data_IF_296797060275
#
_entry.id   IF_296797060275
#
_cell.length_a   1.000
_cell.length_b   1.000
_cell.length_c   1.000
_cell.angle_alpha   90.00
_cell.angle_beta   90.00
_cell.angle_gamma   90.00
#
_symmetry.space_group_name_H-M   'P 1'
#
loop_
_entity.id
_entity.type
_entity.pdbx_description
1 polymer ?
#
# COMPACT_ATOMS: atom_id res chain seq x y z
N UNK A 1 28.93 -0.64 45.70
CA UNK A 1 27.64 -0.73 45.29
C UNK A 1 27.19 0.40 44.02
N UNK A 2 27.68 0.53 43.10
CA UNK A 2 27.61 1.16 42.06
C UNK A 2 26.25 0.94 41.49
N UNK A 3 25.29 1.61 41.00
CA UNK A 3 23.92 1.78 40.03
C UNK A 3 23.88 1.54 38.93
N UNK A 4 23.48 0.24 38.28
CA UNK A 4 23.61 -0.05 36.86
C UNK A 4 22.98 0.99 36.56
N UNK A 5 23.74 1.35 34.50
CA UNK A 5 23.32 1.71 33.85
C UNK A 5 22.22 1.12 33.01
N UNK A 6 20.80 1.44 33.24
CA UNK A 6 19.78 0.90 32.04
C UNK A 6 20.14 1.50 30.68
N UNK A 7 19.98 0.81 30.10
CA UNK A 7 20.16 0.61 28.70
C UNK A 7 18.91 1.45 27.61
N UNK A 8 19.12 3.20 27.34
CA UNK A 8 17.94 3.71 26.88
C UNK A 8 17.41 3.65 25.22
N UNK A 9 17.26 2.20 25.26
CA UNK A 9 17.40 1.60 23.05
C UNK A 9 15.94 0.84 23.35
N UNK A 10 15.79 0.15 24.64
CA UNK A 10 14.12 -0.41 24.53
C UNK A 10 12.94 0.27 25.06
N UNK A 11 13.00 1.90 25.03
CA UNK A 11 12.06 2.51 25.21
C UNK A 11 11.51 3.37 23.80
N UNK A 12 12.48 3.99 23.07
CA UNK A 12 12.01 4.03 21.72
C UNK A 12 11.43 3.34 20.88
N UNK A 13 11.73 2.03 20.56
CA UNK A 13 11.30 0.85 19.56
C UNK A 13 9.72 0.83 20.35
N UNK A 14 9.74 0.72 21.35
CA UNK A 14 7.92 1.16 21.96
C UNK A 14 7.11 1.74 21.97
N UNK A 15 7.94 3.01 21.74
CA UNK A 15 7.13 4.18 21.50
C UNK A 15 7.10 4.32 20.08
N UNK A 16 7.65 4.13 19.21
CA UNK A 16 7.84 4.27 17.82
C UNK A 16 6.53 2.93 17.26
N UNK A 17 6.79 1.97 17.66
CA UNK A 17 5.11 0.77 17.37
C UNK A 17 3.51 1.54 18.04
N UNK A 18 3.85 2.09 19.01
CA UNK A 18 3.00 2.51 20.25
C UNK A 18 2.59 3.57 19.06
N UNK A 19 3.47 4.47 18.64
CA UNK A 19 3.00 5.71 17.50
C UNK A 19 2.30 5.59 16.26
N UNK A 20 2.94 4.57 15.60
CA UNK A 20 2.25 4.28 14.56
C UNK A 20 0.70 3.60 15.04
N UNK A 21 0.11 2.59 15.72
CA UNK A 21 -0.28 1.95 15.98
C UNK A 21 -1.73 3.46 16.42
N UNK A 22 -1.23 3.76 17.66
CA UNK A 22 -1.73 5.35 18.26
C UNK A 22 -2.47 6.84 16.67
N UNK A 23 -1.39 6.74 15.85
CA UNK A 23 -2.09 7.31 14.72
C UNK A 23 -3.10 6.77 14.04
N UNK A 24 -2.95 5.48 13.45
CA UNK A 24 -4.13 4.78 13.71
C UNK A 24 -5.29 4.80 13.69
N UNK A 25 -5.18 4.76 14.81
CA UNK A 25 -6.25 4.85 16.24
C UNK A 25 -6.76 6.16 16.65
N UNK A 26 -6.45 7.13 16.29
CA UNK A 26 -7.31 8.35 16.59
C UNK A 26 -7.86 8.70 15.01
N UNK A 27 -7.40 8.22 13.76
CA UNK A 27 -7.56 8.66 12.73
C UNK A 27 -8.77 8.07 12.10
N UNK A 28 -9.31 7.05 12.43
CA UNK A 28 -10.19 6.46 12.23
C UNK A 28 -10.21 5.02 11.05
N UNK A 29 -8.59 4.86 11.16
CA UNK A 29 -8.31 3.34 10.20
C UNK A 29 -8.54 1.74 11.03
N UNK A 30 -9.80 2.56 12.19
CA UNK A 30 -9.95 1.12 13.19
C UNK A 30 -11.49 0.88 12.47
N UNK A 31 -12.02 1.30 11.74
CA UNK A 31 -13.24 1.35 11.21
C UNK A 31 -12.88 0.08 9.67
N UNK A 32 -11.53 -0.12 9.55
CA UNK A 32 -11.26 -1.35 8.34
C UNK A 32 -10.52 -2.61 8.79
N UNK A 33 -10.69 -2.73 10.60
CA UNK A 33 -10.75 -4.11 10.82
C UNK A 33 -9.75 -4.73 11.40
N UNK A 34 -8.66 -3.46 12.15
CA UNK A 34 -7.47 -3.97 12.17
C UNK A 34 -7.58 -4.71 13.84
N UNK A 35 -6.92 -5.85 14.15
CA UNK A 35 -7.32 -6.49 15.53
C UNK A 35 -6.62 -5.68 16.61
N UNK A 36 -5.73 -5.13 16.32
CA UNK A 36 -5.20 -4.03 17.89
C UNK A 36 -6.25 -3.59 18.44
N UNK A 37 -7.88 -3.72 17.54
CA UNK A 37 -8.69 -2.56 17.92
C UNK A 37 -9.84 -3.68 18.60
N UNK A 38 -9.73 -4.85 18.52
CA UNK A 38 -10.71 -6.13 18.67
C UNK A 38 -11.61 -5.99 19.59
N UNK A 39 -10.65 -4.97 20.69
CA UNK A 39 -11.37 -5.04 21.84
C UNK A 39 -13.04 -4.04 22.18
N UNK A 40 -12.85 -3.04 21.34
CA UNK A 40 -14.04 -2.12 21.70
C UNK A 40 -14.87 -2.06 20.30
N UNK A 41 -13.81 -2.44 19.37
CA UNK A 41 -14.38 -1.93 17.64
C UNK A 41 -15.18 -3.20 17.36
N UNK A 42 -14.90 -4.32 17.47
CA UNK A 42 -15.54 -5.38 17.09
C UNK A 42 -17.53 -5.27 17.45
N UNK A 43 -17.79 -4.51 18.52
CA UNK A 43 -18.91 -4.90 18.84
C UNK A 43 -19.91 -3.11 18.19
N UNK A 44 -19.42 -3.04 17.17
CA UNK A 44 -19.74 -1.49 17.11
C UNK A 44 -19.99 -1.83 15.35
N UNK A 45 -19.33 -3.10 14.48
CA UNK A 45 -19.96 -3.44 13.72
C UNK A 45 -19.94 -1.98 11.94
N UNK A 46 -20.59 -2.61 10.98
CA UNK A 46 -20.46 -1.52 10.19
C UNK A 46 -20.69 -0.07 9.92
N UNK A 47 -21.49 0.00 11.01
CA UNK A 47 -21.59 1.76 11.40
C UNK A 47 -20.35 2.45 11.88
N UNK A 48 -19.80 2.57 11.89
CA UNK A 48 -18.67 3.15 12.08
C UNK A 48 -17.15 3.01 10.79
N UNK A 49 -17.86 3.00 9.31
CA UNK A 49 -16.57 2.55 8.53
C UNK A 49 -16.91 4.29 8.24
N UNK A 50 -15.85 5.02 8.28
CA UNK A 50 -16.12 6.56 7.90
C UNK A 50 -16.83 6.14 6.46
N UNK A 51 -17.95 7.91 6.30
CA UNK A 51 -18.37 7.84 5.21
C UNK A 51 -17.13 8.41 3.98
N UNK A 52 -17.78 8.97 2.76
CA UNK A 52 -16.73 9.70 1.94
C UNK A 52 -16.41 11.33 2.25
N UNK A 53 -17.37 11.61 3.10
CA UNK A 53 -17.19 12.75 3.39
C UNK A 53 -15.94 13.20 4.61
N UNK A 54 -16.23 11.92 5.41
CA UNK A 54 -15.40 11.89 6.67
C UNK A 54 -13.99 11.53 6.44
N UNK A 55 -13.65 10.70 5.40
CA UNK A 55 -12.50 10.73 4.37
C UNK A 55 -12.08 11.82 3.68
N UNK A 56 -12.62 12.45 2.67
CA UNK A 56 -12.13 13.74 2.17
C UNK A 56 -11.87 15.15 3.62
N UNK A 57 -12.59 14.85 4.13
CA UNK A 57 -12.10 16.13 5.28
C UNK A 57 -11.08 14.95 6.22
N UNK A 58 -10.83 13.95 6.41
CA UNK A 58 -9.34 13.74 6.73
C UNK A 58 -8.29 13.55 6.21
N UNK A 59 -8.17 13.48 4.34
CA UNK A 59 -7.18 13.82 3.86
C UNK A 59 -6.72 15.40 3.53
N UNK A 60 -7.92 16.27 4.18
CA UNK A 60 -7.58 17.77 4.24
C UNK A 60 -6.44 17.64 5.16
N UNK A 61 -6.71 16.94 6.26
CA UNK A 61 -5.82 17.10 7.71
C UNK A 61 -4.67 16.96 7.39
N UNK A 62 -4.41 15.79 6.55
CA UNK A 62 -3.37 14.95 6.69
C UNK A 62 -2.12 15.04 5.18
N UNK A 63 -2.62 16.78 4.99
CA UNK A 63 -1.59 16.76 3.92
C UNK A 63 0.35 16.96 4.36
N UNK A 64 0.72 16.53 2.86
CA UNK A 64 2.49 17.03 3.24
C UNK A 64 3.10 17.35 2.25
N UNK A 65 3.78 17.41 2.16
CA UNK A 65 4.54 18.09 0.76
C UNK A 65 5.79 17.23 0.64
N UNK A 66 6.44 16.56 -0.27
CA UNK A 66 7.37 15.69 -0.92
C UNK A 66 8.86 16.79 -0.39
N UNK A 67 8.93 17.94 -0.72
CA UNK A 67 9.82 19.05 -0.19
C UNK A 67 10.37 19.11 0.77
N UNK A 68 9.21 18.37 2.07
CA UNK A 68 10.05 19.02 3.21
C UNK A 68 11.03 17.41 4.14
N UNK A 69 10.91 16.32 2.74
CA UNK A 69 11.83 15.55 3.47
C UNK A 69 13.19 15.47 3.15
N UNK A 70 14.03 15.33 4.04
CA UNK A 70 15.39 15.28 4.04
C UNK A 70 16.13 13.73 3.54
N UNK A 71 16.88 13.40 2.50
CA UNK A 71 17.13 12.52 2.08
C UNK A 71 18.91 12.63 2.11
N UNK A 72 19.41 13.23 2.94
CA UNK A 72 20.86 13.25 3.40
C UNK A 72 21.66 12.10 4.21
N UNK A 73 21.19 11.75 5.30
CA UNK A 73 21.01 10.12 5.79
C UNK A 73 21.23 9.29 5.00
N UNK A 74 20.11 9.44 4.08
CA UNK A 74 19.47 8.21 3.10
C UNK A 74 21.04 7.57 2.20
N UNK A 75 21.40 8.88 1.44
CA UNK A 75 22.16 8.75 0.65
C UNK A 75 23.68 8.57 1.15
N UNK A 76 24.03 8.50 2.53
CA UNK A 76 25.00 8.22 3.18
C UNK A 76 24.24 6.86 3.47
N UNK A 77 23.82 6.37 3.54
CA UNK A 77 23.35 4.79 4.11
C UNK A 77 23.48 4.08 2.92
N UNK A 78 22.77 4.49 1.62
CA UNK A 78 22.37 3.93 0.66
C UNK A 78 24.25 3.56 0.17
N UNK A 79 25.35 4.27 -0.20
CA UNK A 79 26.41 4.32 -0.77
C UNK A 79 27.95 3.92 0.39
N UNK A 80 27.50 3.69 1.69
CA UNK A 80 28.26 3.71 2.70
C UNK A 80 28.23 2.66 3.57
N UNK A 81 27.24 2.09 4.01
CA UNK A 81 26.28 1.00 4.71
C UNK A 81 25.66 0.06 4.11
N UNK A 82 24.62 0.35 3.75
CA UNK A 82 24.04 -0.93 2.90
C UNK A 82 25.24 -1.39 1.71
N UNK A 83 25.37 -3.01 2.05
CA UNK A 83 26.02 -3.10 0.47
C UNK A 83 25.45 -3.63 -0.26
N UNK A 84 26.03 -4.41 -1.74
CA UNK A 84 25.61 -4.30 -3.19
C UNK A 84 24.58 -5.52 -2.92
N UNK A 85 24.69 -6.62 -2.28
CA UNK A 85 23.69 -7.15 -2.26
C UNK A 85 22.32 -7.14 -1.76
N UNK A 86 22.41 -6.27 -0.57
CA UNK A 86 21.57 -5.81 -0.12
C UNK A 86 20.72 -4.92 -0.83
N UNK A 87 21.68 -3.81 -1.46
CA UNK A 87 21.23 -2.96 -2.48
C UNK A 87 19.76 -3.70 -3.45
N UNK A 88 20.84 -4.80 -4.02
CA UNK A 88 20.17 -5.72 -4.62
C UNK A 88 18.59 -6.19 -4.36
N UNK A 89 18.55 -6.43 -2.87
CA UNK A 89 17.51 -6.82 -2.60
C UNK A 89 16.33 -6.18 -2.42
N UNK A 90 16.75 -5.29 -1.76
CA UNK A 90 16.08 -3.90 -1.55
C UNK A 90 15.29 -3.10 -2.82
N UNK A 91 16.14 -3.22 -4.14
CA UNK A 91 15.78 -2.85 -5.31
C UNK A 91 14.37 -3.22 -5.64
N UNK A 92 14.15 -4.54 -5.12
CA UNK A 92 12.39 -5.32 -5.65
C UNK A 92 11.43 -4.54 -5.11
N UNK A 93 11.47 -4.54 -3.54
CA UNK A 93 10.41 -3.73 -2.96
C UNK A 93 10.49 -2.20 -3.32
N UNK A 94 11.07 -1.59 -3.31
CA UNK A 94 11.81 0.03 -4.13
C UNK A 94 10.70 0.15 -5.06
N UNK A 95 11.37 -0.88 -6.26
CA UNK A 95 10.97 -0.78 -7.61
C UNK A 95 9.28 -0.76 -7.76
N UNK A 96 8.97 -2.01 -7.46
CA UNK A 96 7.48 -2.74 -6.85
C UNK A 96 6.44 -1.39 -6.58
N UNK A 97 7.11 -0.81 -5.39
CA UNK A 97 6.01 0.52 -5.06
C UNK A 97 6.05 1.87 -6.45
N UNK A 98 7.49 2.17 -6.84
CA UNK A 98 7.62 2.91 -7.52
C UNK A 98 6.87 2.66 -8.63
N UNK A 99 6.99 1.91 -9.63
CA UNK A 99 6.18 1.64 -10.68
C UNK A 99 4.88 0.91 -10.25
N UNK A 100 4.30 0.52 -9.31
CA UNK A 100 2.99 0.81 -8.78
C UNK A 100 2.35 2.10 -8.78
N UNK A 101 2.80 2.46 -8.04
CA UNK A 101 2.39 4.37 -7.72
C UNK A 101 1.95 4.55 -9.32
N UNK A 102 3.12 4.77 -10.07
CA UNK A 102 2.96 5.36 -11.50
C UNK A 102 1.48 4.54 -11.83
N UNK A 103 1.88 2.92 -11.93
CA UNK A 103 0.48 2.50 -12.73
C UNK A 103 -0.95 2.75 -12.29
N UNK A 104 -0.83 2.93 -11.12
CA UNK A 104 -2.54 3.31 -10.47
C UNK A 104 -2.92 4.42 -10.52
N UNK A 105 -1.48 5.40 -10.78
CA UNK A 105 -1.77 7.42 -11.15
C UNK A 105 -2.55 7.05 -12.52
N UNK A 106 -2.40 6.21 -13.31
CA UNK A 106 -2.79 6.56 -14.77
C UNK A 106 -4.23 5.64 -14.99
N UNK A 107 -4.97 4.56 -14.20
CA UNK A 107 -5.92 3.31 -13.97
C UNK A 107 -6.78 4.45 -13.24
N UNK A 108 -6.88 5.07 -12.20
CA UNK A 108 -8.07 6.14 -11.18
C UNK A 108 -8.72 6.73 -11.97
N UNK A 109 -8.60 7.75 -13.25
CA UNK A 109 -9.26 8.16 -14.07
C UNK A 109 -10.85 7.29 -14.18
N UNK A 110 -10.66 6.55 -14.96
CA UNK A 110 -12.13 5.63 -15.06
C UNK A 110 -12.89 5.20 -13.86
N UNK A 111 -12.00 4.69 -13.22
CA UNK A 111 -12.89 4.26 -11.83
C UNK A 111 -13.44 5.27 -11.22
N UNK A 112 -12.77 7.10 -11.23
CA UNK A 112 -13.74 7.39 -10.66
C UNK A 112 -15.07 7.66 -11.05
N UNK A 113 -14.44 7.91 -12.52
CA UNK A 113 -15.61 9.07 -13.42
C UNK A 113 -16.67 7.82 -13.64
N UNK A 114 -16.66 6.55 -13.44
CA UNK A 114 -17.82 5.38 -12.95
C UNK A 114 -18.43 5.17 -11.69
N UNK A 115 -17.97 5.88 -10.84
CA UNK A 115 -18.24 5.78 -9.51
C UNK A 115 -19.85 6.43 -9.62
N UNK A 116 -20.70 5.75 -8.38
CA UNK A 116 -22.30 6.20 -8.75
C UNK A 116 -22.84 7.65 -7.81
N UNK A 117 -21.65 7.93 -7.10
CA UNK A 117 -22.11 9.25 -6.02
C UNK A 117 -21.13 10.35 -6.16
N UNK A 118 -21.69 11.41 -6.27
CA UNK A 118 -20.35 12.49 -6.44
C UNK A 118 -19.57 12.44 -5.27
N UNK A 119 -20.01 12.01 -3.80
CA UNK A 119 -19.20 12.21 -2.79
C UNK A 119 -17.78 11.03 -3.12
N UNK A 120 -18.17 10.29 -3.59
CA UNK A 120 -17.42 8.61 -4.18
C UNK A 120 -16.20 9.78 -4.93
N UNK A 121 -16.65 10.27 -6.02
CA UNK A 121 -15.77 10.93 -7.39
C UNK A 121 -14.66 12.06 -6.60
N UNK A 122 -15.25 13.18 -5.51
CA UNK A 122 -14.94 13.84 -4.31
C UNK A 122 -13.68 13.17 -4.26
N UNK A 123 -14.08 12.36 -3.30
CA UNK A 123 -12.78 11.13 -2.66
C UNK A 123 -11.80 10.71 -3.68
N UNK A 124 -11.94 10.52 -4.70
CA UNK A 124 -11.51 9.53 -5.80
C UNK A 124 -10.42 10.42 -6.12
N UNK A 125 -11.24 11.66 -6.58
CA UNK A 125 -9.94 12.83 -6.62
C UNK A 125 -8.64 12.84 -6.17
N UNK A 126 -9.00 12.77 -4.77
CA UNK A 126 -7.85 13.21 -3.75
C UNK A 126 -6.77 12.37 -3.79
N UNK A 127 -7.04 10.67 -4.10
CA UNK A 127 -6.60 9.56 -4.09
C UNK A 127 -5.80 9.77 -4.92
N UNK A 128 -6.50 10.35 -6.46
CA UNK A 128 -5.16 10.74 -7.75
C UNK A 128 -4.05 11.67 -7.10
N UNK A 129 -4.60 12.52 -6.22
CA UNK A 129 -3.60 13.92 -5.88
C UNK A 129 -2.14 13.21 -5.01
N UNK A 130 -2.57 11.93 -4.28
CA UNK A 130 -2.32 11.24 -3.44
C UNK A 130 -0.65 10.42 -4.47
N UNK A 131 -1.27 9.66 -5.03
CA UNK A 131 -0.89 8.86 -6.02
C UNK A 131 0.24 9.28 -6.86
N UNK A 132 0.28 10.61 -7.09
CA UNK A 132 0.91 11.66 -7.85
C UNK A 132 1.81 11.82 -6.94
N UNK A 133 1.85 12.34 -5.79
CA UNK A 133 2.85 12.63 -4.63
C UNK A 133 2.96 11.50 -4.18
N UNK A 134 3.37 10.66 -4.58
CA UNK A 134 3.67 8.96 -3.94
C UNK A 134 4.41 8.97 -5.01
N UNK A 135 4.71 8.80 -6.32
CA UNK A 135 5.26 9.27 -7.51
C UNK A 135 6.37 9.82 -7.60
N UNK A 136 5.94 11.38 -7.41
CA UNK A 136 7.25 12.15 -6.71
C UNK A 136 7.87 11.85 -5.79
N UNK A 137 7.41 11.46 -4.40
CA UNK A 137 8.43 10.90 -3.30
C UNK A 137 9.20 10.20 -4.06
N UNK A 138 9.05 8.88 -4.62
CA UNK A 138 10.07 8.00 -4.99
C UNK A 138 11.04 8.40 -5.69
N UNK A 139 10.51 9.23 -6.96
CA UNK A 139 11.24 10.06 -7.92
C UNK A 139 12.63 10.60 -7.25
N UNK A 140 11.80 11.70 -6.40
CA UNK A 140 12.80 12.17 -5.59
C UNK A 140 14.04 11.71 -4.53
N UNK A 141 13.25 10.37 -4.10
CA UNK A 141 14.31 9.24 -3.24
C UNK A 141 15.16 8.83 -4.28
N UNK A 142 14.87 8.39 -5.56
CA UNK A 142 15.56 7.98 -6.44
C UNK A 142 17.04 9.27 -6.96
N UNK A 143 16.51 9.83 -7.43
CA UNK A 143 17.41 10.94 -7.83
C UNK A 143 18.23 11.40 -6.83
N UNK A 144 18.22 12.11 -5.56
CA UNK A 144 18.65 12.62 -4.15
C UNK A 144 19.57 11.61 -3.28
N UNK A 145 19.25 10.74 -3.31
CA UNK A 145 19.67 9.39 -2.69
C UNK A 145 20.89 8.98 -4.09
N UNK A 146 20.10 8.58 -5.34
CA UNK A 146 21.81 8.16 -6.55
C UNK A 146 21.17 6.53 -6.02
N UNK A 147 20.10 6.21 -6.37
CA UNK A 147 20.06 4.87 -6.08
C UNK A 147 20.27 4.12 -7.36
N UNK A 148 20.26 5.34 -8.87
CA UNK A 148 20.33 4.26 -10.13
C UNK A 148 21.55 5.26 -10.61
N UNK A 149 22.36 4.35 -10.79
CA UNK A 149 23.10 5.46 -11.85
C UNK A 149 22.95 5.74 -13.06
N UNK A 150 23.33 7.00 -13.33
CA UNK A 150 23.00 7.21 -15.30
C UNK A 150 21.49 7.42 -15.82
N UNK A 151 20.45 7.79 -14.88
CA UNK A 151 19.36 7.96 -15.01
C UNK A 151 19.21 9.18 -14.62
N UNK A 152 18.35 9.90 -16.13
CA UNK A 152 18.19 11.04 -16.22
C UNK A 152 16.29 11.31 -16.38
N UNK A 153 16.06 11.97 -15.03
CA UNK A 153 14.84 12.10 -14.64
C UNK A 153 13.89 10.61 -14.48
N UNK A 154 12.40 11.12 -15.05
CA UNK A 154 11.47 9.88 -14.27
C UNK A 154 11.77 9.31 -15.26
N UNK A 155 11.32 8.85 -16.80
CA UNK A 155 10.61 8.10 -17.07
C UNK A 155 12.08 7.27 -17.42
N UNK A 156 13.32 7.53 -17.59
CA UNK A 156 14.43 6.71 -17.28
C UNK A 156 14.45 5.98 -15.94
N UNK A 157 14.59 6.87 -14.75
CA UNK A 157 14.48 5.50 -13.42
C UNK A 157 13.20 4.99 -13.71
N UNK A 158 11.96 4.76 -13.84
CA UNK A 158 10.84 4.20 -13.97
C UNK A 158 11.33 3.26 -14.81
N UNK A 159 11.99 2.93 -16.06
CA UNK A 159 12.48 2.09 -17.45
C UNK A 159 13.46 0.96 -16.61
N UNK A 160 14.23 1.76 -15.94
CA UNK A 160 15.49 0.75 -15.13
C UNK A 160 15.50 0.19 -13.85
N UNK A 161 13.82 0.75 -13.32
CA UNK A 161 13.59 -0.08 -12.24
C UNK A 161 12.62 -1.42 -12.49
N UNK A 162 11.93 -1.62 -13.73
CA UNK A 162 11.23 -2.49 -14.49
C UNK A 162 11.65 -3.69 -13.75
N UNK A 163 13.13 -3.77 -14.60
CA UNK A 163 13.89 -5.04 -14.31
C UNK A 163 14.25 -6.24 -13.08
N UNK A 164 13.35 -5.67 -12.09
CA UNK A 164 13.30 -5.47 -10.31
C UNK A 164 12.43 -6.40 -10.07
N UNK A 165 11.57 -6.22 -11.04
CA UNK A 165 9.89 -7.00 -11.45
C UNK A 165 9.92 -8.24 -11.22
N UNK A 166 8.93 -9.03 -10.69
CA UNK A 166 8.37 -10.17 -11.87
C UNK A 166 7.34 -10.47 -12.36
N UNK A 167 7.40 -11.72 -13.53
CA UNK A 167 6.65 -11.34 -14.38
C UNK A 167 5.30 -11.56 -13.43
N UNK A 168 4.76 -11.73 -12.52
CA UNK A 168 3.39 -11.52 -12.23
C UNK A 168 2.89 -10.63 -11.77
N UNK A 169 3.76 -9.25 -11.53
CA UNK A 169 3.62 -8.05 -10.94
C UNK A 169 2.70 -7.17 -12.64
N UNK A 170 3.63 -7.52 -13.89
CA UNK A 170 3.18 -7.17 -14.94
C UNK A 170 1.99 -7.66 -15.27
N UNK A 171 2.19 -8.95 -15.14
CA UNK A 171 0.16 -9.86 -15.49
C UNK A 171 -0.43 -9.10 -14.72
N UNK A 172 -0.30 -8.72 -13.25
CA UNK A 172 -1.54 -8.00 -12.28
C UNK A 172 -1.63 -6.67 -13.01
N UNK A 173 -1.19 -5.56 -12.80
CA UNK A 173 -1.34 -4.37 -13.20
C UNK A 173 -1.04 -3.91 -14.78
N UNK A 174 -0.15 -4.26 -15.57
CA UNK A 174 -0.45 -3.78 -17.13
C UNK A 174 -1.33 -5.38 -17.65
N UNK A 175 -1.27 -6.03 -17.21
CA UNK A 175 -2.65 -7.14 -17.68
C UNK A 175 -4.22 -6.88 -16.96
N UNK A 176 -4.36 -7.52 -15.72
CA UNK A 176 -5.56 -7.43 -15.71
C UNK A 176 -6.16 -6.51 -14.99
N UNK A 177 -5.56 -4.71 -14.08
CA UNK A 177 -5.81 -4.28 -13.44
C UNK A 177 -6.55 -2.64 -14.52
N UNK A 178 -5.76 -2.99 -15.73
CA UNK A 178 -5.75 -2.00 -17.26
C UNK A 178 -6.83 -2.60 -18.15
N UNK A 179 -6.79 -3.91 -18.13
CA UNK A 179 -7.88 -4.70 -18.94
C UNK A 179 -9.26 -4.38 -18.17
N UNK A 180 -9.46 -4.46 -16.81
CA UNK A 180 -10.93 -4.08 -16.27
C UNK A 180 -11.16 -2.60 -16.13
N UNK A 181 -10.07 -1.80 -16.00
CA UNK A 181 -10.34 0.08 -16.44
C UNK A 181 -10.55 0.15 -17.95
N UNK A 182 -10.07 -0.28 -18.82
CA UNK A 182 -10.36 -0.31 -20.12
C UNK A 182 -11.78 -0.50 -20.09
N UNK A 183 -12.36 -1.87 -20.04
CA UNK A 183 -13.72 -1.77 -20.04
C UNK A 183 -14.53 -0.93 -19.00
N UNK A 184 -14.33 -0.57 -18.01
CA UNK A 184 -14.71 0.61 -17.29
C UNK A 184 -14.60 1.67 -17.91
N UNK A 185 -13.80 1.79 -18.58
CA UNK A 185 -14.06 3.48 -19.55
C UNK A 185 -14.52 3.46 -20.67
N UNK A 186 -14.77 2.05 -21.23
CA UNK A 186 -15.46 1.70 -22.01
C UNK A 186 -17.07 1.85 -22.02
N UNK A 187 -17.87 1.42 -20.71
CA UNK A 187 -18.97 1.13 -20.11
C UNK A 187 -18.96 1.82 -19.21
N UNK A 188 -19.25 2.92 -18.83
CA UNK A 188 -18.80 3.46 -17.11
C UNK A 188 -20.47 3.26 -16.32
N UNK A 189 -21.18 2.61 -17.34
CA UNK A 189 -22.38 2.77 -16.70
C UNK A 189 -22.50 1.32 -16.26
N UNK A 190 -21.60 0.85 -16.24
CA UNK A 190 -21.97 -0.95 -15.22
C UNK A 190 -21.11 -0.87 -13.89
N UNK A 191 -22.15 -0.64 -13.68
CA UNK A 191 -21.95 -0.82 -11.57
C UNK A 191 -20.97 -2.07 -11.52
N UNK A 192 -21.20 -3.70 -12.16
CA UNK A 192 -20.49 -4.70 -11.90
C UNK A 192 -19.15 -4.51 -12.11
N UNK A 193 -18.51 -3.95 -13.23
CA UNK A 193 -17.08 -3.80 -13.44
C UNK A 193 -16.67 -2.71 -12.47
N UNK A 194 -17.48 -1.37 -12.09
CA UNK A 194 -16.99 -0.32 -10.94
C UNK A 194 -16.61 -1.30 -9.41
N UNK A 195 -17.69 -2.48 -9.73
CA UNK A 195 -17.36 -3.31 -8.11
C UNK A 195 -16.16 -4.15 -8.18
N UNK A 196 -15.81 -4.78 -9.77
CA UNK A 196 -14.55 -5.39 -10.29
C UNK A 196 -13.50 -4.96 -10.20
N UNK A 197 -13.46 -3.38 -10.90
CA UNK A 197 -12.30 -3.11 -10.57
C UNK A 197 -11.52 -2.31 -9.24
N UNK A 198 -13.29 -1.99 -8.49
CA UNK A 198 -12.34 -1.68 -6.89
C UNK A 198 -11.99 -2.60 -6.07
N UNK A 199 -12.96 -3.91 -6.16
CA UNK A 199 -12.22 -4.88 -5.95
C UNK A 199 -10.66 -5.49 -5.94
N UNK A 200 -10.26 -5.47 -6.98
CA UNK A 200 -8.82 -5.36 -7.74
C UNK A 200 -8.00 -4.51 -6.86
N UNK A 201 -8.32 -3.39 -7.20
CA UNK A 201 -7.78 -1.73 -6.57
C UNK A 201 -7.58 -1.97 -5.02
N UNK A 202 -8.30 -1.38 -4.39
CA UNK A 202 -8.44 -0.59 -3.17
C UNK A 202 -8.17 -2.57 -2.53
N UNK A 203 -8.88 -3.73 -2.34
CA UNK A 203 -8.77 -4.65 -1.79
C UNK A 203 -7.53 -5.69 -1.76
N UNK A 204 -7.47 -5.52 -2.86
CA UNK A 204 -5.62 -6.33 -3.84
C UNK A 204 -4.79 -6.03 -3.58
N UNK A 205 -4.74 -4.88 -4.62
CA UNK A 205 -3.45 -3.82 -4.99
C UNK A 205 -2.57 -3.23 -3.61
N UNK A 206 -3.71 -2.55 -2.51
CA UNK A 206 -3.24 -1.53 -1.67
C UNK A 206 -3.77 -2.63 -0.95
N UNK A 207 -4.67 -3.23 -0.07
CA UNK A 207 -5.39 -3.80 0.62
C UNK A 207 -4.54 -4.91 1.11
N UNK A 208 -4.06 -5.40 0.52
CA UNK A 208 -2.90 -7.21 0.33
C UNK A 208 -1.45 -6.47 -0.38
N UNK A 209 -0.92 -6.08 -1.18
CA UNK A 209 0.08 -6.14 -1.45
C UNK A 209 0.80 -4.48 -1.18
N UNK A 210 0.31 -3.31 -1.24
CA UNK A 210 1.18 -2.27 -0.19
C UNK A 210 1.38 -2.54 1.22
N UNK A 211 -0.04 -2.61 1.59
CA UNK A 211 0.02 -2.63 3.03
C UNK A 211 1.47 -3.76 3.94
N UNK A 212 1.30 -5.25 2.94
CA UNK A 212 2.42 -6.44 3.09
C UNK A 212 3.62 -5.45 2.92
N UNK A 213 3.79 -4.56 1.57
CA UNK A 213 5.47 -4.08 1.62
C UNK A 213 5.60 -3.07 1.91
N UNK A 214 4.73 -1.95 2.72
CA UNK A 214 5.04 -1.26 3.48
C UNK A 214 5.07 -1.76 4.80
N UNK A 215 4.02 -2.45 5.68
CA UNK A 215 4.84 -3.45 6.61
C UNK A 215 6.44 -3.73 7.04
N UNK A 216 6.98 -4.39 6.10
CA UNK A 216 8.25 -5.23 6.05
C UNK A 216 9.41 -4.19 5.78
N UNK A 217 9.05 -3.35 4.81
CA UNK A 217 10.05 -2.52 4.31
C UNK A 217 10.46 -1.05 5.20
N UNK A 218 9.00 -0.71 6.12
CA UNK A 218 9.56 0.43 7.41
C UNK A 218 10.17 -0.18 8.27
N UNK A 219 9.52 -1.63 8.96
CA UNK A 219 9.94 -2.10 9.50
C UNK A 219 11.21 -2.33 9.91
N UNK A 220 11.61 -3.42 8.84
CA UNK A 220 13.18 -3.48 8.43
C UNK A 220 14.01 -2.30 8.68
N UNK A 221 13.62 -1.04 7.97
CA UNK A 221 14.38 -0.11 8.09
C UNK A 221 14.44 0.40 9.50
N UNK A 222 13.62 0.44 10.27
CA UNK A 222 13.57 1.42 11.41
C UNK A 222 14.22 0.17 12.05
N UNK A 223 14.37 -1.22 12.19
CA UNK A 223 15.11 -1.98 13.18
C UNK A 223 16.64 -1.82 12.80
N UNK A 224 17.05 -1.91 11.66
CA UNK A 224 18.58 -1.71 11.10
C UNK A 224 18.98 -0.44 10.96
N UNK A 225 18.06 1.07 11.48
CA UNK A 225 18.49 1.96 11.68
C UNK A 225 19.19 2.68 10.27
N UNK A 226 18.15 2.24 9.23
CA UNK A 226 18.75 3.03 7.55
C UNK A 226 17.57 3.91 6.94
N UNK A 227 18.06 4.56 6.61
CA UNK A 227 16.75 5.00 5.47
C UNK A 227 15.85 6.21 6.17
N UNK A 228 16.75 6.80 7.22
CA UNK A 228 15.39 7.48 7.95
C UNK A 228 14.52 8.53 7.12
N UNK A 229 14.94 9.21 6.31
CA UNK A 229 14.17 10.06 5.33
C UNK A 229 12.90 9.39 4.20
N UNK A 230 13.55 8.02 4.03
CA UNK A 230 13.32 7.16 3.33
C UNK A 230 11.74 6.64 3.96
N UNK A 231 11.83 6.31 5.52
CA UNK A 231 10.91 6.04 6.47
C UNK A 231 10.01 7.20 7.00
N UNK A 232 10.42 8.12 7.08
CA UNK A 232 9.34 9.29 6.90
C UNK A 232 8.54 9.53 5.68
N UNK A 233 9.37 9.59 4.96
CA UNK A 233 8.16 9.79 3.34
C UNK A 233 7.08 8.61 3.41
N UNK A 234 7.90 7.12 3.22
CA UNK A 234 7.10 6.27 3.10
C UNK A 234 6.04 5.69 3.85
N UNK A 235 6.15 6.34 5.29
CA UNK A 235 5.16 6.12 6.43
C UNK A 235 3.82 7.35 6.40
N UNK A 236 4.21 8.26 5.53
CA UNK A 236 3.19 9.31 5.15
C UNK A 236 2.41 8.47 3.27
N UNK A 237 2.97 7.96 3.16
CA UNK A 237 2.22 7.16 1.68
C UNK A 237 1.97 6.40 2.64
N UNK A 238 2.46 5.16 3.89
CA UNK A 238 1.29 4.60 3.99
C UNK A 238 0.13 5.04 4.53
N UNK A 239 0.15 5.84 5.44
CA UNK A 239 -0.92 6.56 5.75
C UNK A 239 -2.02 7.27 4.95
N UNK A 240 -1.64 7.43 3.87
CA UNK A 240 -2.44 8.39 2.54
C UNK A 240 -3.15 6.62 1.97
N UNK A 241 -2.47 5.83 1.88
CA UNK A 241 -2.89 4.41 1.68
C UNK A 241 -4.01 3.66 2.82
N UNK A 242 -3.76 4.29 3.68
CA UNK A 242 -4.86 3.74 4.51
C UNK A 242 -6.18 4.00 4.18
N UNK A 243 -6.34 5.48 3.80
CA UNK A 243 -7.69 6.13 3.42
C UNK A 243 -8.39 5.90 2.19
N UNK A 244 -7.36 5.55 1.35
CA UNK A 244 -7.80 4.61 0.16
C UNK A 244 -8.05 2.98 0.14
N UNK A 245 -7.83 2.27 1.25
CA UNK A 245 -7.98 1.14 1.48
C UNK A 245 -9.55 1.33 2.26
N UNK A 246 -9.49 2.76 3.16
CA UNK A 246 -10.92 2.38 3.93
C UNK A 246 -11.90 3.49 2.70
N UNK A 247 -12.13 4.07 1.86
CA UNK A 247 -12.36 4.37 0.86
C UNK A 247 -12.98 2.79 -0.01
N UNK A 248 -12.45 1.99 -0.20
CA UNK A 248 -12.76 0.65 -0.93
C UNK A 248 -13.58 -0.19 -0.20
N UNK A 249 -12.65 -0.10 1.19
CA UNK A 249 -13.69 -1.23 2.11
C UNK A 249 -15.17 -0.68 2.37
N UNK A 250 -15.34 0.94 2.43
CA UNK A 250 -16.48 1.00 2.88
C UNK A 250 -17.28 1.05 1.34
N UNK A 251 -16.66 1.21 0.19
CA UNK A 251 -17.48 1.06 -1.48
C UNK A 251 -18.34 -0.45 -1.68
N UNK A 252 -16.89 -1.37 -1.12
CA UNK A 252 -17.33 -2.76 -1.51
C UNK A 252 -18.79 -2.85 -0.33
N UNK A 253 -18.66 -2.49 1.28
CA UNK A 253 -19.66 -3.24 2.20
C UNK A 253 -20.97 -2.91 1.92
N UNK A 254 -21.37 -1.18 1.44
CA UNK A 254 -22.22 -0.45 0.71
C UNK A 254 -22.58 -1.23 -0.31
N UNK A 255 -21.90 -1.54 -1.47
CA UNK A 255 -22.36 -2.51 -2.76
C UNK A 255 -22.88 -4.09 -2.65
N UNK A 256 -21.84 -4.61 -1.27
CA UNK A 256 -21.95 -6.17 -1.17
C UNK A 256 -23.60 -5.93 -0.45
N UNK A 257 -24.22 -4.77 0.50
CA UNK A 257 -25.17 -5.00 1.06
C UNK A 257 -26.46 -4.75 0.15
N UNK A 258 -26.31 -4.38 -0.93
CA UNK A 258 -27.41 -3.72 -1.85
C UNK A 258 -27.59 -4.86 -3.05
N UNK A 259 -26.74 -5.43 -2.72
CA UNK A 259 -26.94 -6.71 -4.14
C UNK A 259 -26.60 -7.95 -4.46
N UNK A 260 -26.69 -9.32 -4.53
CA UNK A 260 -26.35 -10.54 -4.15
C UNK A 260 -25.44 -10.65 -5.59
N UNK A 261 -25.34 -9.61 -6.70
CA UNK A 261 -24.50 -9.82 -7.99
C UNK A 261 -23.49 -8.99 -7.29
N UNK A 262 -23.41 -7.82 -6.55
CA UNK A 262 -22.40 -7.51 -6.28
C UNK A 262 -21.26 -8.38 -5.06
N UNK A 263 -21.81 -9.20 -4.52
CA UNK A 263 -21.69 -10.09 -3.60
C UNK A 263 -20.55 -11.17 -4.38
N UNK A 264 -21.21 -11.66 -5.35
CA UNK A 264 -20.53 -12.33 -6.39
C UNK A 264 -19.36 -12.21 -7.33
N UNK A 265 -19.49 -10.84 -7.26
CA UNK A 265 -18.62 -9.62 -8.58
C UNK A 265 -17.01 -9.64 -7.66
N UNK A 266 -17.22 -9.32 -6.34
CA UNK A 266 -16.46 -9.55 -5.46
C UNK A 266 -16.03 -10.71 -4.98
N UNK A 267 -16.51 -11.94 -4.95
CA UNK A 267 -15.68 -12.86 -4.87
C UNK A 267 -14.75 -13.74 -5.94
N UNK A 268 -15.53 -13.29 -7.10
CA UNK A 268 -15.03 -13.54 -8.67
C UNK A 268 -13.75 -12.55 -8.83
N UNK A 269 -13.84 -11.74 -8.68
CA UNK A 269 -12.54 -10.99 -8.65
C UNK A 269 -11.23 -11.44 -7.78
N UNK A 270 -11.85 -11.16 -6.58
CA UNK A 270 -10.76 -11.78 -5.36
C UNK A 270 -10.66 -13.73 -5.98
N UNK A 271 -10.80 -14.42 -6.46
CA UNK A 271 -10.45 -15.69 -6.55
C UNK A 271 -9.95 -15.95 -8.19
N UNK A 272 -10.09 -14.73 -9.20
CA UNK A 272 -9.34 -14.54 -10.36
C UNK A 272 -7.61 -13.74 -9.76
N UNK A 273 -7.76 -12.83 -8.56
CA UNK A 273 -6.48 -11.87 -8.52
C UNK A 273 -5.37 -12.57 -7.39
N UNK A 274 -6.00 -13.12 -6.36
CA UNK A 274 -5.34 -13.45 -5.18
C UNK A 274 -4.19 -14.18 -5.68
N UNK A 275 -4.62 -15.59 -6.88
CA UNK A 275 -3.16 -16.09 -7.48
C UNK A 275 -2.24 -15.70 -7.72
N UNK A 276 -2.58 -14.45 -8.42
CA UNK A 276 -1.47 -13.26 -9.15
C UNK A 276 -0.85 -12.78 -8.26
N UNK A 277 -1.53 -12.14 -7.03
CA UNK A 277 -1.27 -11.19 -5.91
C UNK A 277 -0.08 -11.95 -5.60
N UNK A 278 -0.75 -13.14 -4.45
CA UNK A 278 0.36 -14.24 -4.28
C UNK A 278 1.63 -14.13 -4.90
N UNK A 279 2.24 -14.54 -5.93
CA UNK A 279 3.29 -14.47 -7.19
C UNK A 279 3.53 -12.87 -6.68
N UNK A 280 3.24 -12.11 -6.83
CA UNK A 280 4.07 -10.17 -6.94
C UNK A 280 4.97 -10.07 -5.65
N UNK A 281 4.35 -10.99 -4.79
CA UNK A 281 4.96 -11.28 -3.23
C UNK A 281 5.95 -11.47 -3.31
N UNK A 282 6.33 -12.69 -4.14
CA UNK A 282 7.96 -13.25 -4.42
C UNK A 282 8.74 -12.42 -5.56
N UNK A 283 9.88 -12.48 -4.54
CA UNK A 283 10.81 -11.85 -5.49
C UNK A 283 11.77 -12.19 -6.42
N UNK A 284 11.85 -11.66 -7.70
CA UNK A 284 12.01 -12.02 -8.77
C UNK A 284 13.56 -12.85 -9.08
N UNK A 285 14.30 -13.01 -8.02
CA UNK A 285 15.55 -14.20 -7.92
C UNK A 285 15.15 -15.13 -7.35
N UNK A 286 14.02 -15.43 -6.49
CA UNK A 286 13.49 -16.89 -5.82
C UNK A 286 13.04 -17.37 -6.98
N UNK A 287 13.31 -18.74 -6.93
CA UNK A 287 12.94 -20.07 -7.22
C UNK A 287 11.06 -20.16 -6.83
N UNK A 288 10.25 -20.79 -8.07
CA UNK A 288 9.05 -20.90 -7.47
C UNK A 288 8.65 -21.76 -5.90
N UNK A 289 9.48 -22.60 -5.75
CA UNK A 289 9.53 -23.61 -4.92
C UNK A 289 10.46 -23.08 -3.05
N UNK A 290 11.34 -22.07 -3.76
CA UNK A 290 12.43 -22.05 -2.73
C UNK A 290 11.79 -20.86 -1.76
N UNK A 291 12.12 -21.00 -0.10
CA UNK A 291 12.22 -20.14 0.49
C UNK A 291 13.17 -19.04 0.01
N UNK A 292 12.53 -17.74 0.75
CA UNK A 292 13.36 -16.80 0.89
C UNK A 292 13.17 -16.11 1.87
N UNK A 293 14.18 -14.86 1.79
CA UNK A 293 14.32 -14.16 3.17
C UNK A 293 13.74 -11.83 2.38
N UNK A 294 13.35 -11.41 2.78
CA UNK A 294 13.62 -9.53 2.14
C UNK A 294 13.16 -8.85 3.34
N UNK A 295 13.69 -8.13 3.18
CA UNK A 295 13.42 -7.05 4.70
C UNK A 295 13.22 -7.56 5.96
N UNK A 296 13.93 -8.41 6.11
CA UNK A 296 13.78 -9.29 7.54
C UNK A 296 12.57 -10.43 8.01
N UNK A 297 12.21 -10.30 6.91
CA UNK A 297 10.85 -11.06 6.97
C UNK A 297 11.00 -12.71 6.05
N UNK A 298 10.28 -13.93 6.28
CA UNK A 298 10.52 -14.98 5.66
C UNK A 298 9.54 -14.80 4.72
N UNK A 299 9.28 -15.98 3.06
CA UNK A 299 8.16 -15.95 2.83
C UNK A 299 6.74 -15.86 2.78
N UNK A 300 7.20 -17.38 4.34
CA UNK A 300 6.08 -17.64 5.35
C UNK A 300 5.05 -16.42 5.91
N UNK A 301 6.45 -15.74 6.98
CA UNK A 301 5.57 -14.89 7.80
C UNK A 301 4.80 -13.37 6.53
N UNK A 302 5.58 -13.02 5.29
CA UNK A 302 5.34 -12.38 4.19
C UNK A 302 3.70 -12.88 3.71
N UNK A 303 3.54 -13.96 3.30
CA UNK A 303 2.25 -14.09 2.65
C UNK A 303 1.00 -14.51 3.94
N UNK A 304 1.53 -14.68 4.90
CA UNK A 304 0.55 -14.66 5.96
C UNK A 304 0.37 -13.96 6.66
N UNK A 305 1.46 -12.38 6.73
CA UNK A 305 0.51 -11.35 7.09
C UNK A 305 -0.04 -10.69 5.54
N UNK A 306 0.09 -10.96 4.27
CA UNK A 306 -0.72 -10.39 3.53
C UNK A 306 -2.54 -11.38 3.51
N UNK A 307 -2.45 -12.50 4.00
CA UNK A 307 -3.24 -13.46 3.97
C UNK A 307 -3.99 -12.69 5.24
N UNK A 308 -3.84 -11.67 6.22
CA UNK A 308 -4.68 -11.80 7.55
C UNK A 308 -4.60 -10.30 6.92
N UNK A 309 -3.88 -9.66 6.23
CA UNK A 309 -4.43 -8.47 5.89
C UNK A 309 -6.19 -8.55 5.40
N UNK A 310 -5.82 -9.35 4.09
CA UNK A 310 -7.16 -9.62 3.49
C UNK A 310 -8.32 -10.00 4.22
N UNK A 311 -8.03 -11.01 4.84
CA UNK A 311 -9.10 -11.78 5.99
C UNK A 311 -10.30 -10.60 6.91
N UNK A 312 -9.29 -9.63 7.33
CA UNK A 312 -9.45 -8.38 7.80
C UNK A 312 -10.80 -7.73 7.55
N UNK A 313 -10.35 -7.45 6.30
CA UNK A 313 -11.43 -6.57 5.22
C UNK A 313 -12.25 -7.43 5.32
N UNK A 314 -12.38 -8.36 4.68
CA UNK A 314 -13.70 -9.42 4.16
C UNK A 314 -14.50 -9.61 5.19
N UNK A 315 -14.08 -9.76 6.85
CA UNK A 315 -14.71 -9.52 7.31
C UNK A 315 -15.97 -8.25 7.75
N UNK A 316 -14.86 -7.49 7.20
CA UNK A 316 -15.85 -6.00 7.70
C UNK A 316 -16.76 -5.72 6.35
N UNK A 317 -16.47 -6.39 4.91
CA UNK A 317 -17.45 -6.43 4.02
C UNK A 317 -18.49 -7.15 4.51
N UNK A 318 -18.39 -8.45 5.56
CA UNK A 318 -19.28 -9.68 5.84
C UNK A 318 -19.07 -10.87 4.64
N UNK A 319 -17.91 -10.59 3.89
CA UNK A 319 -17.56 -11.53 2.60
C UNK A 319 -16.88 -13.02 3.66
N UNK A 320 -16.48 -12.79 5.08
CA UNK A 320 -15.58 -14.01 5.87
C UNK A 320 -16.58 -14.48 6.95
#
# INVERSE_FOLDING_TARGET
>A
MEPGTESPTTDRQSQAVDTLSSIAEREGFLATGDPALQGEAADRGHAQLLDYTELYELWERQQWATQDLDFGQDRIDWHQRIGDEERFQRMFGLSAFFIGEQRVTDELGPIMRACPTEEQRIFLSTQIADEARHVRFFNRFYDEVGVLEGTDGLADRLRATEEHLNDAFGELFDGMLHSRVDRLAAEPEDTVAVVEAITLYHMVIEGVLALTGQHFIIGYNEEVGTLPGFVEGFGKVARDEHRHIAFGTRFLTDMAAADERYREAIQRMLAESLPLADKVLDPPWAAADEDWEAFGASKEETHAFAAQCLSRRLKVIGLA
#
